data_IF_637960407831
#
_entry.id   IF_637960407831
#
_cell.length_a   1.000
_cell.length_b   1.000
_cell.length_c   1.000
_cell.angle_alpha   90.00
_cell.angle_beta   90.00
_cell.angle_gamma   90.00
#
_symmetry.space_group_name_H-M   'P 1'
#
loop_
_entity.id
_entity.type
_entity.pdbx_description
1 polymer ?
#
# COMPACT_ATOMS: atom_id res chain seq x y z
N UNK A 1 -35.83 20.97 -3.29
CA UNK A 1 -35.61 19.35 -2.92
C UNK A 1 -34.48 18.88 -3.93
N UNK A 2 -33.47 19.56 -4.78
CA UNK A 2 -32.31 19.48 -5.88
C UNK A 2 -31.58 19.32 -4.70
N UNK A 3 -31.25 20.43 -3.62
CA UNK A 3 -30.27 20.49 -2.15
C UNK A 3 -30.37 19.20 -1.38
N UNK A 4 -31.79 18.54 -1.17
CA UNK A 4 -31.36 17.63 -0.13
C UNK A 4 -31.56 15.72 -1.14
N UNK A 5 -31.89 16.40 -2.62
CA UNK A 5 -31.00 15.00 -2.90
C UNK A 5 -29.55 14.77 -2.86
N UNK A 6 -29.07 15.98 -3.66
CA UNK A 6 -27.65 16.00 -3.19
C UNK A 6 -26.61 15.70 -1.91
N UNK A 7 -28.09 16.25 -0.95
CA UNK A 7 -27.12 15.87 0.77
C UNK A 7 -27.51 14.76 0.97
N UNK A 8 -28.28 13.80 0.25
CA UNK A 8 -28.48 12.34 0.06
C UNK A 8 -27.38 11.45 -0.25
N UNK A 9 -27.18 11.66 -1.63
CA UNK A 9 -26.05 11.30 -2.31
C UNK A 9 -24.64 11.32 -1.22
N UNK A 10 -24.11 12.56 -1.10
CA UNK A 10 -23.40 12.82 -0.49
C UNK A 10 -23.50 11.41 0.86
N UNK A 11 -24.20 11.83 1.76
CA UNK A 11 -24.38 11.05 2.79
C UNK A 11 -24.21 9.38 2.29
N UNK A 12 -24.81 8.81 1.59
CA UNK A 12 -24.30 7.65 0.89
C UNK A 12 -22.83 7.18 0.45
N UNK A 13 -22.81 8.40 -0.37
CA UNK A 13 -20.90 8.10 -0.65
C UNK A 13 -20.38 8.13 0.64
N UNK A 14 -20.07 8.97 1.96
CA UNK A 14 -19.75 8.98 3.28
C UNK A 14 -19.86 7.51 3.86
N UNK A 15 -21.10 7.36 3.67
CA UNK A 15 -21.40 6.24 4.59
C UNK A 15 -21.22 4.59 4.00
N UNK A 16 -20.81 4.53 2.50
CA UNK A 16 -20.50 3.24 1.87
C UNK A 16 -18.70 3.68 1.65
N UNK A 17 -18.40 4.58 1.88
CA UNK A 17 -16.72 4.85 1.93
C UNK A 17 -16.22 4.24 3.12
N UNK A 18 -17.26 5.05 4.40
CA UNK A 18 -16.84 4.65 5.78
C UNK A 18 -16.97 2.54 6.13
N UNK A 19 -17.83 2.03 5.20
CA UNK A 19 -17.63 0.73 4.70
C UNK A 19 -17.21 0.08 4.72
N UNK A 20 -16.50 0.70 3.14
CA UNK A 20 -15.84 -0.09 2.54
C UNK A 20 -14.21 0.64 3.06
N UNK A 21 -14.05 1.58 4.12
CA UNK A 21 -12.51 1.37 4.72
C UNK A 21 -12.81 0.53 5.83
N UNK A 22 -13.81 -0.25 6.62
CA UNK A 22 -13.79 -0.88 7.82
C UNK A 22 -13.60 -2.10 7.09
N UNK A 23 -14.43 -2.92 6.12
CA UNK A 23 -14.68 -3.69 6.02
C UNK A 23 -13.41 -4.56 4.47
N UNK A 24 -12.63 -3.40 4.22
CA UNK A 24 -11.76 -4.02 3.04
C UNK A 24 -10.48 -3.19 3.34
N UNK A 25 -9.58 -3.56 3.29
CA UNK A 25 -7.86 -3.59 2.65
C UNK A 25 -7.55 -3.13 1.41
N UNK A 26 -6.87 -1.98 1.25
CA UNK A 26 -6.75 -1.55 -0.55
C UNK A 26 -5.37 -2.01 -0.20
N UNK A 27 -4.74 -3.15 -0.97
CA UNK A 27 -3.15 -3.74 -1.21
C UNK A 27 -2.81 -3.35 -2.11
N UNK A 28 -1.59 -2.20 -2.62
CA UNK A 28 -0.70 -1.89 -3.90
C UNK A 28 0.64 -2.93 -3.69
N UNK A 29 0.47 -3.73 -4.77
CA UNK A 29 1.50 -4.83 -4.88
C UNK A 29 2.18 -4.49 -6.23
N UNK A 30 3.51 -5.20 -6.96
CA UNK A 30 4.13 -4.93 -7.83
C UNK A 30 2.85 -5.29 -9.14
N UNK A 31 1.96 -6.05 -9.11
CA UNK A 31 1.23 -6.53 -10.32
C UNK A 31 -0.35 -5.70 -9.92
N UNK A 32 -0.30 -4.84 -9.52
CA UNK A 32 -1.77 -4.25 -9.13
C UNK A 32 -2.43 -3.85 -7.50
N UNK A 33 -3.45 -3.05 -7.87
CA UNK A 33 -4.19 -2.83 -6.94
C UNK A 33 -4.87 -4.41 -6.37
N UNK A 34 -5.39 -4.55 -5.53
CA UNK A 34 -5.98 -5.54 -4.73
C UNK A 34 -7.06 -5.14 -3.87
N UNK A 35 -8.51 -5.59 -3.30
CA UNK A 35 -8.95 -5.43 -2.63
C UNK A 35 -9.32 -6.83 -1.68
N UNK A 36 -8.86 -6.88 -0.67
CA UNK A 36 -8.76 -7.69 0.01
C UNK A 36 -10.03 -7.83 1.64
N UNK A 37 -11.02 -8.19 2.21
CA UNK A 37 -11.91 -8.01 2.96
C UNK A 37 -11.09 -8.47 4.42
N UNK A 38 -11.25 -7.47 4.79
CA UNK A 38 -10.87 -7.99 6.47
C UNK A 38 -11.17 -9.02 6.99
N UNK A 39 -10.61 -9.67 8.13
CA UNK A 39 -10.65 -10.70 9.20
C UNK A 39 -11.63 -9.81 10.31
N UNK A 40 -11.25 -9.17 10.62
CA UNK A 40 -12.13 -7.97 11.76
C UNK A 40 -12.15 -7.01 11.38
N UNK A 41 -13.77 -6.08 11.29
CA UNK A 41 -13.88 -4.96 11.18
C UNK A 41 -13.14 -3.75 12.05
N UNK A 42 -12.47 -2.99 11.21
CA UNK A 42 -11.56 -1.96 11.65
C UNK A 42 -11.09 -0.62 10.35
N UNK A 43 -10.40 0.18 11.15
CA UNK A 43 -9.86 1.09 10.00
C UNK A 43 -7.91 0.41 10.12
N UNK A 44 -7.20 -0.25 10.65
CA UNK A 44 -6.09 -0.80 10.05
C UNK A 44 -6.15 -1.37 9.42
N UNK A 45 -4.61 -1.11 9.08
CA UNK A 45 -4.20 -1.41 7.14
C UNK A 45 -5.34 -1.03 6.61
N UNK A 46 -5.66 -0.57 6.12
CA UNK A 46 -7.02 0.23 4.98
C UNK A 46 -6.39 0.18 4.29
N UNK A 47 -5.07 0.72 4.02
CA UNK A 47 -4.37 0.83 2.95
C UNK A 47 -3.03 -0.01 3.13
N UNK A 48 -2.19 -0.47 2.42
CA UNK A 48 -1.09 -1.04 2.66
C UNK A 48 -0.04 -1.18 0.97
N UNK A 49 0.93 -0.15 1.27
CA UNK A 49 1.79 -0.82 -0.11
C UNK A 49 3.14 -1.40 0.47
N UNK A 50 2.97 -3.03 -0.35
CA UNK A 50 3.76 -3.95 -0.03
C UNK A 50 4.49 -4.24 -1.04
N UNK A 51 4.84 -3.33 -2.11
CA UNK A 51 5.75 -3.65 -3.26
C UNK A 51 7.18 -3.61 -2.67
N UNK A 52 7.77 -2.85 -1.70
CA UNK A 52 9.05 -3.01 -1.19
C UNK A 52 8.67 -3.56 0.74
N UNK A 53 7.68 -3.99 0.92
CA UNK A 53 7.61 -4.84 2.84
C UNK A 53 9.24 -5.62 2.43
N UNK A 54 9.39 -5.89 3.45
CA UNK A 54 10.37 -6.86 3.77
C UNK A 54 9.93 -8.67 4.89
N UNK A 55 10.04 -9.31 4.80
CA UNK A 55 9.85 -10.33 6.02
C UNK A 55 9.15 -9.67 7.54
N UNK A 56 10.36 -8.90 7.72
CA UNK A 56 10.31 -7.98 9.11
C UNK A 56 8.79 -7.01 9.14
N UNK A 57 8.71 -6.22 8.28
CA UNK A 57 7.53 -5.42 7.72
C UNK A 57 6.24 -6.16 8.03
N UNK A 58 6.01 -7.52 7.62
CA UNK A 58 4.99 -8.40 7.99
C UNK A 58 4.52 -8.81 9.12
N UNK A 59 5.98 -8.45 10.19
CA UNK A 59 5.74 -9.09 11.49
C UNK A 59 4.94 -8.00 12.61
N UNK A 60 4.69 -6.49 11.70
CA UNK A 60 3.41 -5.15 12.53
C UNK A 60 2.31 -5.61 11.75
N UNK A 61 1.79 -6.42 10.74
CA UNK A 61 0.75 -6.30 10.01
C UNK A 61 -0.04 -7.72 9.91
N UNK A 62 0.15 -8.27 11.33
CA UNK A 62 -0.19 -9.73 11.12
C UNK A 62 -1.70 -10.12 10.72
N UNK A 63 -2.67 -9.02 10.43
CA UNK A 63 -3.88 -9.12 10.76
C UNK A 63 -4.06 -8.91 9.10
N UNK A 64 -3.15 -8.49 8.43
CA UNK A 64 -3.14 -8.00 7.24
C UNK A 64 -2.80 -9.81 6.78
N UNK A 65 -1.99 -9.65 6.90
CA UNK A 65 -0.96 -11.32 6.50
C UNK A 65 -2.52 -11.94 6.48
N UNK A 66 -3.06 -12.44 7.38
CA UNK A 66 -3.88 -12.98 7.71
C UNK A 66 -5.34 -13.30 6.60
N UNK A 67 -5.73 -12.05 6.44
CA UNK A 67 -6.26 -11.74 5.69
C UNK A 67 -6.14 -11.96 4.37
N UNK A 68 -5.13 -11.45 3.62
CA UNK A 68 -4.52 -11.67 2.93
C UNK A 68 -4.40 -13.78 1.99
N UNK A 69 -4.34 -14.44 2.94
CA UNK A 69 -4.37 -16.06 3.26
C UNK A 69 -5.57 -16.39 2.74
N UNK A 70 -6.76 -15.85 4.10
CA UNK A 70 -7.93 -16.17 3.67
C UNK A 70 -8.51 -16.17 2.41
N UNK A 71 -8.49 -14.80 1.76
CA UNK A 71 -8.73 -14.28 0.25
C UNK A 71 -7.56 -15.38 -0.78
N UNK A 72 -7.32 -15.95 0.14
CA UNK A 72 -6.73 -16.64 -1.16
C UNK A 72 -5.30 -15.93 -1.82
N UNK A 73 -4.89 -14.84 -1.35
CA UNK A 73 -3.07 -14.01 -1.95
C UNK A 73 -2.50 -13.96 -0.98
N UNK A 74 -1.94 -15.10 -0.34
CA UNK A 74 -1.04 -15.52 0.20
C UNK A 74 0.43 -15.57 -0.59
N UNK A 75 0.33 -15.81 -1.93
CA UNK A 75 1.70 -15.27 -2.71
C UNK A 75 2.36 -14.35 -2.65
N UNK A 76 1.16 -12.83 -2.17
CA UNK A 76 1.55 -11.76 -2.13
C UNK A 76 2.81 -11.06 -1.18
N UNK A 77 2.85 -11.83 -0.34
CA UNK A 77 3.70 -11.96 1.03
C UNK A 77 4.66 -12.78 0.91
N UNK A 78 5.00 -13.44 0.36
CA UNK A 78 6.16 -14.21 -0.19
C UNK A 78 6.72 -13.59 -1.29
N UNK A 79 6.19 -12.93 -2.35
CA UNK A 79 6.74 -12.12 -3.48
C UNK A 79 7.48 -10.80 -2.98
N UNK A 80 6.27 -10.32 -1.92
CA UNK A 80 7.11 -9.02 -1.76
C UNK A 80 7.89 -9.19 -0.74
N UNK A 81 8.32 -10.20 0.17
CA UNK A 81 9.30 -10.61 1.46
C UNK A 81 10.81 -10.79 0.44
N UNK A 82 10.30 -12.04 -0.59
CA UNK A 82 11.39 -12.00 -1.46
C UNK A 82 11.98 -11.40 -2.17
N UNK A 83 11.21 -10.64 -2.46
CA UNK A 83 11.74 -8.84 -3.18
C UNK A 83 12.93 -7.96 -2.60
N UNK A 84 12.04 -7.61 -1.07
CA UNK A 84 12.49 -6.22 0.34
C UNK A 84 13.63 -7.61 0.33
N UNK A 85 14.09 -8.40 0.21
CA UNK A 85 15.03 -9.46 0.73
C UNK A 85 16.41 -9.15 -0.23
N UNK A 86 16.12 -9.61 -1.84
CA UNK A 86 17.17 -8.97 -2.78
C UNK A 86 17.53 -7.58 -2.96
N UNK A 87 16.46 -6.65 -2.63
CA UNK A 87 16.93 -5.18 -2.98
C UNK A 87 17.49 -4.53 -1.31
N UNK A 88 17.86 -5.49 -0.09
CA UNK A 88 18.30 -5.09 0.89
C UNK A 88 19.65 -5.60 0.53
N UNK A 89 19.91 -6.74 -0.42
CA UNK A 89 21.36 -7.38 0.04
C UNK A 89 22.01 -6.94 -1.26
N UNK A 90 20.92 -6.41 -2.95
CA UNK A 90 21.77 -5.60 -3.52
C UNK A 90 20.97 -4.23 -3.77
N UNK A 91 21.42 -3.11 -2.57
CA UNK A 91 20.93 -1.71 -2.81
C UNK A 91 21.52 -1.04 -4.18
N UNK A 92 20.38 -1.01 -5.09
CA UNK A 92 20.31 -0.59 -6.50
C UNK A 92 21.41 0.57 -6.16
N UNK A 93 22.99 1.40 -6.53
CA UNK A 93 24.14 1.97 -6.81
C UNK A 93 23.21 3.09 -7.38
N UNK A 94 22.07 3.19 -7.14
CA UNK A 94 21.26 4.57 -7.80
C UNK A 94 21.57 5.83 -6.85
N UNK A 95 22.04 5.57 -5.47
CA UNK A 95 22.78 7.02 -4.66
C UNK A 95 23.96 7.55 -5.12
N UNK A 96 24.74 6.69 -6.27
CA UNK A 96 25.82 6.99 -6.98
C UNK A 96 25.31 8.26 -7.81
N UNK A 97 24.50 8.33 -8.89
CA UNK A 97 24.16 8.85 -9.69
C UNK A 97 23.81 10.68 -9.35
N UNK A 98 22.98 10.51 -8.28
CA UNK A 98 22.86 11.77 -7.98
C UNK A 98 23.67 12.31 -6.94
N UNK A 99 25.18 12.05 -6.55
CA UNK A 99 26.13 13.11 -6.45
C UNK A 99 27.03 13.18 -6.94
N UNK A 100 27.04 12.39 -8.05
CA UNK A 100 28.10 12.74 -9.59
C UNK A 100 28.01 13.64 -10.21
N UNK A 101 26.60 15.06 -9.75
CA UNK A 101 26.74 15.85 -10.98
C UNK A 101 26.83 17.09 -10.42
N UNK A 102 28.52 17.54 -9.73
CA UNK A 102 28.88 19.00 -9.43
C UNK A 102 28.56 19.98 -9.90
N UNK A 103 28.58 19.55 -11.65
CA UNK A 103 28.71 20.65 -12.48
C UNK A 103 27.82 22.05 -12.85
N UNK A 104 26.68 21.59 -12.38
CA UNK A 104 25.29 22.48 -12.36
C UNK A 104 25.28 24.02 -11.88
N UNK A 105 26.21 23.99 -10.62
CA UNK A 105 26.74 25.05 -10.16
C UNK A 105 27.48 26.57 -10.86
N UNK A 106 28.36 25.82 -11.27
CA UNK A 106 29.73 26.37 -11.83
C UNK A 106 29.16 27.65 -13.18
N UNK A 107 28.52 27.58 -14.19
CA UNK A 107 27.91 27.81 -15.25
C UNK A 107 26.85 29.26 -15.05
N UNK A 108 26.43 29.83 -13.76
CA UNK A 108 26.06 30.76 -13.69
C UNK A 108 26.93 32.32 -12.94
N UNK A 109 28.10 32.48 -13.19
CA UNK A 109 28.51 33.48 -13.48
C UNK A 109 28.68 34.54 -15.06
#
# INVERSE_FOLDING_TARGET
>A
MRRIVAALIFMMIGAGGMYAAFEYHIVQSKEGWHLVPKSQAGLHDTYADIRKWQATTWKDHPRLAQSLIDDGKGNLIIQSASNGFFDGLFPGTDKQRSAANPESSQKRL
#
